data_IF_691769037275
#
_entry.id   IF_691769037275
#
_cell.length_a   1.000
_cell.length_b   1.000
_cell.length_c   1.000
_cell.angle_alpha   90.00
_cell.angle_beta   90.00
_cell.angle_gamma   90.00
#
_symmetry.space_group_name_H-M   'P 1'
#
loop_
_entity.id
_entity.type
_entity.pdbx_description
1 polymer ?
#
# COMPACT_ATOMS: atom_id res chain seq x y z
N UNK A 1 -1.22 -16.63 -12.95
CA UNK A 1 -0.69 -16.35 -11.63
C UNK A 1 -0.29 -15.40 -11.22
N UNK A 2 -0.70 -14.82 -9.90
CA UNK A 2 -0.47 -13.17 -9.67
C UNK A 2 0.88 -13.65 -8.79
N UNK A 3 1.80 -12.45 -8.81
CA UNK A 3 2.72 -12.08 -8.25
C UNK A 3 2.67 -10.71 -7.72
N UNK A 4 3.13 -10.29 -6.49
CA UNK A 4 2.65 -9.11 -5.45
C UNK A 4 4.30 -8.85 -4.75
N UNK A 5 4.38 -7.24 -4.97
CA UNK A 5 5.90 -7.06 -4.93
C UNK A 5 5.69 -5.80 -3.79
N UNK A 6 6.63 -5.76 -3.05
CA UNK A 6 6.94 -4.91 -1.77
C UNK A 6 8.00 -3.19 -2.16
N UNK A 7 7.21 -2.21 -2.32
CA UNK A 7 7.98 -1.34 -2.88
C UNK A 7 8.18 -0.35 -1.64
N UNK A 8 9.56 0.58 -1.80
CA UNK A 8 9.78 1.66 -1.09
C UNK A 8 9.64 2.84 -1.93
N UNK A 9 9.00 3.97 -2.04
CA UNK A 9 9.18 5.22 -2.87
C UNK A 9 10.34 5.79 -2.28
N UNK A 10 11.12 6.32 -3.55
CA UNK A 10 12.62 6.78 -3.32
C UNK A 10 12.28 8.62 -3.92
N UNK A 11 10.88 8.49 -4.33
CA UNK A 11 11.07 9.82 -4.79
C UNK A 11 9.65 10.20 -5.38
N UNK A 12 9.75 11.46 -6.26
CA UNK A 12 8.04 11.62 -6.92
C UNK A 12 6.97 12.05 -5.81
N UNK A 13 5.73 13.21 -6.23
CA UNK A 13 4.77 13.56 -5.14
C UNK A 13 3.70 12.51 -5.69
N UNK A 14 2.41 12.91 -4.44
CA UNK A 14 1.11 12.06 -5.00
C UNK A 14 0.54 12.67 -6.39
N UNK A 15 0.71 14.18 -6.81
CA UNK A 15 0.78 14.82 -7.81
C UNK A 15 1.05 13.97 -9.02
N UNK A 16 2.17 13.37 -9.00
CA UNK A 16 2.68 13.13 -10.44
C UNK A 16 2.15 11.86 -10.89
N UNK A 17 1.05 11.46 -10.34
CA UNK A 17 -0.17 9.90 -11.11
C UNK A 17 -0.63 10.64 -12.89
N UNK A 18 -0.52 9.45 -13.64
CA UNK A 18 -0.99 9.68 -14.63
C UNK A 18 -2.25 9.16 -15.04
N UNK A 19 -3.49 9.47 -15.89
CA UNK A 19 -4.74 9.25 -16.27
C UNK A 19 -5.34 8.05 -16.05
N UNK A 20 -4.24 6.75 -15.82
CA UNK A 20 -4.85 5.22 -15.97
C UNK A 20 -5.28 5.66 -13.96
N UNK A 21 -4.79 6.50 -13.32
CA UNK A 21 -5.31 6.65 -11.70
C UNK A 21 -6.22 7.83 -11.47
N UNK A 22 -7.41 7.83 -10.60
CA UNK A 22 -8.08 8.59 -10.41
C UNK A 22 -7.42 9.55 -9.35
N UNK A 23 -6.91 9.24 -8.18
CA UNK A 23 -6.30 9.55 -7.11
C UNK A 23 -5.33 8.90 -6.40
N UNK A 24 -4.14 9.40 -5.72
CA UNK A 24 -3.27 8.57 -4.84
C UNK A 24 -3.54 9.63 -3.40
N UNK A 25 -3.45 8.46 -2.55
CA UNK A 25 -3.55 8.90 -0.98
C UNK A 25 -2.24 8.41 -0.36
N UNK A 26 -1.83 9.38 0.82
CA UNK A 26 -1.05 8.66 1.50
C UNK A 26 -1.51 8.36 2.84
N UNK A 27 -1.69 7.67 3.53
CA UNK A 27 -2.06 7.06 4.53
C UNK A 27 -1.25 5.94 5.72
N UNK A 28 -1.85 6.79 7.01
CA UNK A 28 -0.73 5.75 7.77
C UNK A 28 -1.06 4.56 7.58
N UNK A 29 -0.38 3.73 8.33
CA UNK A 29 0.11 2.55 8.11
C UNK A 29 -1.48 1.53 8.72
N UNK A 30 -1.84 1.91 9.86
CA UNK A 30 -3.07 1.58 10.80
C UNK A 30 -4.34 1.79 9.76
N UNK A 31 -4.91 2.74 9.02
CA UNK A 31 -5.48 2.90 8.44
C UNK A 31 -5.82 2.25 7.17
N UNK A 32 -5.21 1.12 6.65
CA UNK A 32 -4.47 0.77 5.40
C UNK A 32 -6.00 -0.35 5.36
N UNK A 33 -6.39 -1.17 6.58
CA UNK A 33 -7.87 -1.77 6.30
C UNK A 33 -9.19 -1.14 5.81
N UNK A 34 -9.29 0.58 6.04
CA UNK A 34 -10.30 1.27 5.54
C UNK A 34 -10.07 1.78 4.90
N UNK A 35 -8.92 1.40 3.66
CA UNK A 35 -9.21 2.07 2.44
C UNK A 35 -8.91 0.98 1.14
N UNK A 36 -8.64 -0.39 1.76
CA UNK A 36 -8.00 -1.84 1.11
C UNK A 36 -9.30 -2.71 1.03
N UNK A 37 -10.79 -2.27 0.38
CA UNK A 37 -11.73 -3.17 0.39
C UNK A 37 -12.22 -3.99 -0.37
N UNK A 38 -11.09 -4.31 -1.53
CA UNK A 38 -10.98 -5.84 -1.96
C UNK A 38 -10.81 -6.81 -1.03
N UNK A 39 -11.42 -7.71 -1.28
CA UNK A 39 -11.78 -9.50 -0.71
C UNK A 39 -10.02 -9.88 -0.96
N UNK A 40 -9.88 -9.48 -2.39
CA UNK A 40 -7.81 -10.14 -2.15
C UNK A 40 -7.34 -8.91 -1.58
N UNK A 41 -7.48 -7.98 -1.04
CA UNK A 41 -6.58 -7.33 -0.21
C UNK A 41 -6.05 -7.87 1.60
N UNK A 42 -6.85 -8.65 1.94
CA UNK A 42 -6.52 -9.31 3.09
C UNK A 42 -5.49 -9.79 3.03
N UNK A 43 -4.98 -10.89 2.60
CA UNK A 43 -3.37 -11.41 2.60
C UNK A 43 -2.06 -10.44 2.66
N UNK A 44 -2.44 -9.51 1.39
CA UNK A 44 -1.54 -8.77 1.20
C UNK A 44 -1.59 -7.38 2.36
N UNK A 45 -2.45 -7.31 2.79
CA UNK A 45 -2.50 -6.33 3.91
C UNK A 45 -1.92 -7.26 5.56
N UNK A 46 -2.41 -8.06 6.04
CA UNK A 46 -1.94 -9.22 6.72
C UNK A 46 -0.09 -8.98 7.25
N UNK A 47 0.45 -9.29 5.29
CA UNK A 47 1.46 -9.63 5.53
C UNK A 47 2.04 -8.43 5.56
N UNK A 48 2.14 -7.22 4.80
CA UNK A 48 2.78 -5.65 5.11
C UNK A 48 2.41 -5.50 6.70
N UNK A 49 1.14 -5.82 7.28
CA UNK A 49 1.61 -4.96 8.61
C UNK A 49 2.69 -5.65 9.89
N UNK A 50 2.57 -6.79 9.38
CA UNK A 50 3.79 -7.98 9.22
C UNK A 50 5.15 -7.31 9.67
N UNK A 51 5.22 -7.21 8.00
CA UNK A 51 6.53 -6.79 7.92
C UNK A 51 7.00 -5.28 8.44
N UNK A 52 5.96 -4.43 8.57
CA UNK A 52 6.28 -3.10 9.41
C UNK A 52 6.52 -3.30 10.71
N UNK A 53 5.53 -3.91 11.69
CA UNK A 53 5.91 -4.30 13.09
C UNK A 53 7.03 -4.92 13.07
N UNK A 54 7.89 -5.72 12.41
CA UNK A 54 9.11 -6.42 12.62
C UNK A 54 10.01 -5.79 12.15
N UNK A 55 9.95 -4.38 11.36
CA UNK A 55 10.78 -3.92 11.12
C UNK A 55 11.54 -2.09 12.06
N UNK A 56 10.41 -2.38 13.52
CA UNK A 56 11.07 -1.09 14.24
C UNK A 56 11.47 -0.08 13.86
N UNK A 57 10.60 0.89 13.02
CA UNK A 57 11.36 2.26 12.31
C UNK A 57 10.67 3.34 13.24
#
# INVERSE_FOLDING_TARGET
TTRLYLAQRIGGRPVDFHWEVEAVRLVPVMELPCWLTNPHDAKPVAALLAHVAARRI
#
